data_IF_178274611653
#
_entry.id   IF_178274611653
#
_cell.length_a   1.000
_cell.length_b   1.000
_cell.length_c   1.000
_cell.angle_alpha   90.00
_cell.angle_beta   90.00
_cell.angle_gamma   90.00
#
_symmetry.space_group_name_H-M   'P 1'
#
loop_
_entity.id
_entity.type
_entity.pdbx_description
1 polymer ?
#
# COMPACT_ATOMS: atom_id res chain seq x y z
N UNK A 1 -14.52 -3.76 0.26
CA UNK A 1 -14.23 -2.71 0.85
C UNK A 1 -14.05 -1.86 -0.93
N UNK A 2 -14.70 -0.39 -0.55
CA UNK A 2 -14.51 0.07 -1.93
C UNK A 2 -13.39 1.41 -2.20
N UNK A 3 -12.45 0.42 -2.80
CA UNK A 3 -11.35 0.67 -2.88
C UNK A 3 -10.74 2.16 -4.41
N UNK A 4 -12.47 2.87 -4.84
CA UNK A 4 -12.36 3.73 -5.56
C UNK A 4 -11.55 5.18 -5.45
N UNK A 5 -11.43 5.84 -3.90
CA UNK A 5 -10.94 7.00 -3.44
C UNK A 5 -9.23 6.85 -3.89
N UNK A 6 -8.51 5.50 -3.37
CA UNK A 6 -7.48 4.99 -3.51
C UNK A 6 -7.22 4.86 -4.74
N UNK A 7 -7.99 4.74 -5.88
CA UNK A 7 -7.65 4.35 -7.18
C UNK A 7 -7.53 5.54 -7.90
N UNK A 8 -8.74 7.13 -7.48
CA UNK A 8 -8.35 8.17 -8.15
C UNK A 8 -7.12 8.77 -7.92
N UNK A 9 -6.52 9.25 -6.18
CA UNK A 9 -5.63 9.48 -6.02
C UNK A 9 -4.38 8.62 -6.30
N UNK A 10 -4.37 7.35 -6.48
CA UNK A 10 -3.37 6.71 -7.42
C UNK A 10 -3.27 7.21 -9.33
N UNK A 11 -4.32 7.29 -10.14
CA UNK A 11 -4.81 8.16 -10.85
C UNK A 11 -3.95 9.14 -11.28
N UNK A 12 -4.06 10.23 -9.91
CA UNK A 12 -4.27 11.30 -10.17
C UNK A 12 -2.74 11.58 -9.45
N UNK A 13 -1.81 11.12 -8.78
CA UNK A 13 -0.54 11.34 -8.86
C UNK A 13 0.51 10.55 -9.87
N UNK A 14 0.19 9.34 -10.52
CA UNK A 14 0.85 8.67 -11.38
C UNK A 14 0.77 9.09 -12.72
N UNK A 15 -0.25 10.47 -13.33
CA UNK A 15 -0.51 10.76 -14.19
C UNK A 15 -1.36 10.51 -15.18
N UNK A 16 -1.99 11.19 -16.06
CA UNK A 16 -2.92 10.77 -17.12
C UNK A 16 -2.47 9.55 -17.87
N UNK A 17 -3.16 8.17 -17.92
CA UNK A 17 -3.16 7.18 -19.24
C UNK A 17 -3.53 7.52 -19.73
N UNK A 18 -2.50 6.95 -21.17
CA UNK A 18 -2.80 7.84 -23.11
C UNK A 18 -3.77 6.29 -23.54
N UNK A 19 -4.46 5.95 -23.12
CA UNK A 19 -5.74 4.50 -22.96
C UNK A 19 -5.92 3.26 -21.99
N UNK A 20 -6.47 2.83 -22.13
CA UNK A 20 -6.83 1.80 -21.10
C UNK A 20 -6.00 0.42 -21.06
N UNK A 21 -4.88 0.35 -21.51
CA UNK A 21 -3.60 -0.39 -21.82
C UNK A 21 -2.15 -0.39 -21.97
N UNK A 22 -2.68 1.53 -21.99
CA UNK A 22 -1.05 2.24 -22.44
C UNK A 22 -0.55 2.79 -20.86
N UNK A 23 0.48 2.34 -20.64
CA UNK A 23 1.10 2.56 -19.04
C UNK A 23 1.62 3.83 -19.39
N UNK A 24 1.38 5.15 -19.73
CA UNK A 24 2.22 6.57 -19.18
C UNK A 24 2.58 6.94 -18.01
N UNK A 25 2.05 7.05 -17.27
CA UNK A 25 2.59 7.09 -15.71
C UNK A 25 3.80 6.81 -15.61
N UNK A 26 4.65 7.32 -15.05
CA UNK A 26 6.17 7.13 -14.56
C UNK A 26 6.23 6.35 -13.62
N UNK A 27 5.73 5.94 -12.25
CA UNK A 27 5.46 5.47 -11.57
C UNK A 27 4.53 3.78 -11.65
N UNK A 28 3.87 3.96 -12.53
CA UNK A 28 3.27 2.43 -12.94
C UNK A 28 4.21 1.66 -13.60
N UNK A 29 5.40 2.31 -14.62
CA UNK A 29 6.34 1.74 -15.34
C UNK A 29 7.47 1.22 -14.38
N UNK A 30 7.92 2.05 -13.37
CA UNK A 30 8.55 1.52 -12.12
C UNK A 30 7.71 0.30 -11.60
N UNK A 31 6.68 -0.16 -11.26
CA UNK A 31 6.33 -0.86 -10.58
C UNK A 31 6.12 -2.00 -11.47
N UNK A 32 6.04 -1.91 -12.97
CA UNK A 32 6.31 -3.55 -13.47
C UNK A 32 7.84 -4.09 -13.00
N UNK A 33 8.76 -3.45 -12.78
CA UNK A 33 9.90 -4.03 -12.82
C UNK A 33 10.37 -4.21 -10.86
N UNK A 34 9.67 -3.65 -9.94
CA UNK A 34 10.11 -3.68 -8.61
C UNK A 34 10.38 -4.60 -8.25
N UNK A 35 9.86 -5.66 -8.52
CA UNK A 35 10.36 -7.07 -7.51
C UNK A 35 12.03 -7.59 -7.68
N UNK A 36 12.76 -7.17 -8.77
CA UNK A 36 13.86 -6.43 -8.92
C UNK A 36 15.24 -5.69 -7.92
N UNK A 37 14.10 -4.96 -7.55
CA UNK A 37 14.91 -3.70 -6.73
C UNK A 37 15.34 -4.45 -5.06
N UNK A 38 16.80 -3.83 -4.85
CA UNK A 38 16.97 -3.95 -3.36
C UNK A 38 16.38 -3.27 -2.42
N UNK A 39 16.28 -3.51 -0.91
CA UNK A 39 16.00 -2.84 -0.09
C UNK A 39 16.96 -1.68 0.34
N UNK A 40 16.86 -0.14 0.31
CA UNK A 40 17.95 0.88 0.42
C UNK A 40 17.53 1.22 1.76
N UNK A 41 18.25 2.21 1.96
CA UNK A 41 17.73 3.08 3.05
C UNK A 41 16.42 3.94 2.99
N UNK A 42 15.77 3.90 3.48
CA UNK A 42 14.31 4.78 3.56
C UNK A 42 14.05 5.11 4.32
N UNK A 43 13.23 6.00 4.53
CA UNK A 43 12.36 7.61 5.85
C UNK A 43 10.99 6.31 6.16
N UNK A 44 10.63 5.99 7.57
CA UNK A 44 9.80 5.09 8.26
C UNK A 44 8.53 6.21 7.83
N UNK A 45 7.44 5.52 7.63
CA UNK A 45 5.84 6.23 7.71
C UNK A 45 4.99 5.56 8.82
N UNK A 46 5.12 6.42 9.56
CA UNK A 46 3.76 6.38 11.06
C UNK A 46 2.73 5.71 10.50
N UNK A 47 2.63 4.31 11.07
CA UNK A 47 1.46 3.88 10.67
C UNK A 47 -0.07 3.70 11.54
N UNK A 48 -0.85 4.07 11.50
CA UNK A 48 -1.88 3.13 12.75
C UNK A 48 -2.22 1.72 12.31
N UNK A 49 -1.52 1.12 11.71
CA UNK A 49 -2.03 -0.59 11.53
C UNK A 49 -2.28 -1.25 12.48
N UNK A 50 -3.28 -1.80 12.82
CA UNK A 50 -4.00 -2.92 13.71
C UNK A 50 -3.03 -3.94 14.13
N UNK A 51 -2.80 -4.46 15.48
CA UNK A 51 -2.07 -5.14 15.75
C UNK A 51 -2.85 -6.41 15.57
N UNK A 52 -2.62 -7.28 14.46
CA UNK A 52 -3.35 -9.09 14.57
C UNK A 52 -2.51 -10.00 15.61
N UNK A 53 -3.83 -10.62 15.61
CA UNK A 53 -3.45 -12.04 16.56
C UNK A 53 -3.14 -12.73 16.19
N UNK A 54 -2.52 -13.85 16.20
CA UNK A 54 -1.92 -15.28 16.09
C UNK A 54 -2.78 -16.12 14.73
N UNK A 55 -3.71 -15.90 15.58
CA UNK A 55 -4.86 -16.93 14.40
C UNK A 55 -5.66 -16.07 13.45
N UNK A 56 -5.49 -14.81 13.51
CA UNK A 56 -5.85 -13.16 12.21
C UNK A 56 -4.87 -13.58 11.23
N UNK A 57 -3.12 -13.85 11.68
CA UNK A 57 -2.34 -13.80 11.02
C UNK A 57 -2.27 -15.26 10.15
N UNK A 58 -2.63 -16.24 10.73
CA UNK A 58 -2.20 -17.26 10.00
C UNK A 58 -3.41 -17.46 8.57
N UNK A 59 -4.37 -16.78 8.92
CA UNK A 59 -5.52 -16.74 8.12
C UNK A 59 -5.14 -15.74 6.82
N UNK A 60 -4.66 -15.20 6.78
CA UNK A 60 -3.92 -13.95 5.71
C UNK A 60 -3.70 -15.20 4.73
N UNK A 61 -4.23 -14.30 3.16
CA UNK A 61 -3.41 -15.24 2.28
C UNK A 61 -1.93 -14.21 1.70
N UNK A 62 -0.79 -14.94 1.11
CA UNK A 62 0.66 -14.53 0.82
C UNK A 62 0.42 -13.11 0.81
N UNK A 63 -0.05 -12.44 -0.19
CA UNK A 63 -0.20 -11.46 -0.92
C UNK A 63 -0.97 -9.91 0.47
N UNK A 64 -1.74 -10.84 1.50
CA UNK A 64 -1.85 -9.79 2.55
C UNK A 64 -1.16 -9.63 3.67
N UNK A 65 -0.35 -11.02 4.15
CA UNK A 65 0.94 -11.71 4.69
C UNK A 65 1.93 -10.57 4.46
N UNK A 66 1.93 -10.64 3.41
CA UNK A 66 3.23 -9.43 2.27
C UNK A 66 3.00 -8.25 2.96
N UNK A 67 1.31 -7.53 2.14
CA UNK A 67 1.14 -6.07 2.80
C UNK A 67 1.42 -5.93 4.39
N UNK A 68 0.98 -6.60 5.49
CA UNK A 68 1.07 -6.86 6.87
C UNK A 68 2.32 -6.76 7.46
N UNK A 69 3.18 -7.17 6.64
CA UNK A 69 4.85 -6.73 7.15
C UNK A 69 5.51 -5.79 6.72
N UNK A 70 5.37 -5.56 5.26
CA UNK A 70 6.00 -4.51 4.57
C UNK A 70 5.24 -3.15 5.34
N UNK A 71 4.15 -3.33 5.81
CA UNK A 71 3.52 -2.05 6.24
C UNK A 71 4.11 -1.69 7.61
N UNK A 72 4.32 -3.20 8.76
CA UNK A 72 5.18 -3.03 9.39
C UNK A 72 6.35 -2.60 9.83
N UNK A 73 7.70 -3.28 9.02
CA UNK A 73 8.61 -2.54 8.40
C UNK A 73 9.03 -1.63 7.69
N UNK A 74 8.29 -0.87 6.81
CA UNK A 74 7.77 0.67 7.03
C UNK A 74 7.93 1.56 8.36
N UNK A 75 6.94 1.49 9.00
CA UNK A 75 6.76 1.93 10.21
C UNK A 75 7.73 2.11 11.05
N UNK A 76 8.31 0.49 10.78
CA UNK A 76 9.95 0.49 11.95
C UNK A 76 10.86 1.13 11.27
N UNK A 77 11.08 1.28 9.84
CA UNK A 77 12.53 1.81 9.70
C UNK A 77 13.43 0.56 9.31
N UNK A 78 12.86 -0.44 9.32
CA UNK A 78 13.34 -2.01 8.51
C UNK A 78 12.90 -2.34 7.92
N UNK A 79 13.73 -3.06 7.01
CA UNK A 79 12.99 -4.64 6.37
C UNK A 79 14.38 -5.42 6.15
N UNK A 80 13.48 -6.74 6.48
CA UNK A 80 14.77 -7.77 6.10
C UNK A 80 15.02 -8.06 4.88
N UNK A 81 16.17 -8.66 4.82
CA UNK A 81 16.01 -9.11 3.48
C UNK A 81 15.16 -10.56 2.62
N UNK A 82 15.18 -11.06 4.10
CA UNK A 82 14.07 -12.34 3.63
C UNK A 82 12.57 -12.00 2.84
N UNK A 83 12.05 -10.39 3.66
CA UNK A 83 11.10 -9.82 3.23
C UNK A 83 10.98 -9.19 1.77
N UNK A 84 12.44 -8.39 1.63
CA UNK A 84 12.77 -8.22 0.41
C UNK A 84 12.41 -8.89 -0.96
N UNK A 85 13.14 -10.34 -0.40
CA UNK A 85 13.61 -11.16 -1.68
C UNK A 85 11.70 -11.62 -2.13
N UNK A 86 11.07 -11.98 -1.16
CA UNK A 86 9.47 -12.07 -1.19
C UNK A 86 9.08 -11.50 -2.47
N UNK A 87 8.18 -12.35 -3.49
CA UNK A 87 7.92 -11.59 -4.60
C UNK A 87 6.48 -11.21 -3.90
N UNK A 88 6.06 -9.45 -4.70
CA UNK A 88 4.97 -8.88 -4.13
C UNK A 88 3.68 -9.11 -4.39
N UNK A 89 3.92 -9.75 -5.28
CA UNK A 89 2.71 -10.06 -6.24
C UNK A 89 2.96 -9.81 -7.95
N UNK A 90 1.45 -10.24 -8.27
CA UNK A 90 1.56 -9.81 -9.87
C UNK A 90 0.88 -8.55 -9.99
N UNK A 91 1.30 -8.03 -10.98
CA UNK A 91 1.12 -6.43 -11.41
C UNK A 91 -0.79 -6.56 -11.94
N UNK A 92 -2.07 -6.33 -11.51
CA UNK A 92 -2.70 -6.04 -11.70
C UNK A 92 -3.53 -4.91 -11.98
N UNK A 93 -4.66 -4.62 -12.63
CA UNK A 93 -5.01 -3.26 -12.52
C UNK A 93 -6.16 -3.21 -11.98
N UNK A 94 -6.89 -4.79 -11.58
CA UNK A 94 -8.72 -4.94 -11.36
C UNK A 94 -7.78 -5.17 -9.33
N UNK A 95 -6.49 -5.72 -9.25
CA UNK A 95 -6.33 -6.54 -7.57
C UNK A 95 -5.42 -5.07 -7.18
N UNK A 96 -6.15 -3.91 -6.24
CA UNK A 96 -5.34 -3.10 -5.71
C UNK A 96 -4.75 -3.63 -4.76
N UNK A 97 -4.80 -4.37 -3.84
CA UNK A 97 -4.22 -5.31 -2.80
C UNK A 97 -2.10 -5.69 -3.38
N UNK A 98 -2.30 -6.11 -4.47
CA UNK A 98 -1.12 -6.47 -5.06
C UNK A 98 -0.62 -5.26 -5.64
N UNK A 99 -1.01 -4.41 -6.49
CA UNK A 99 -0.46 -2.79 -6.64
C UNK A 99 0.26 -2.31 -5.47
N UNK A 100 -0.95 -2.28 -3.97
CA UNK A 100 0.04 -1.78 -2.94
C UNK A 100 0.83 -2.30 -2.36
N UNK A 101 1.21 -3.57 -2.50
CA UNK A 101 2.24 -4.56 -2.41
C UNK A 101 3.34 -3.77 -3.11
N UNK A 102 3.23 -3.58 -4.34
CA UNK A 102 4.28 -3.44 -5.33
C UNK A 102 4.65 -1.98 -5.32
N UNK A 103 3.84 -1.00 -4.39
CA UNK A 103 4.55 0.67 -4.34
C UNK A 103 5.16 0.64 -3.27
N UNK A 104 4.81 -0.59 -2.01
CA UNK A 104 5.72 -0.53 -1.42
C UNK A 104 7.02 -1.11 -0.97
N UNK A 105 6.77 -1.69 -1.90
CA UNK A 105 8.29 -2.48 -2.40
C UNK A 105 9.11 -1.74 -3.17
N UNK A 106 8.36 -1.09 -4.37
CA UNK A 106 8.92 0.29 -4.75
C UNK A 106 9.68 1.19 -4.14
N UNK A 107 9.22 1.88 -3.39
CA UNK A 107 9.44 2.52 -2.21
C UNK A 107 10.22 2.24 -1.33
N UNK A 108 10.42 1.42 -0.82
CA UNK A 108 11.86 0.79 0.47
C UNK A 108 12.64 0.28 -0.88
N UNK A 109 12.77 0.15 -2.19
CA UNK A 109 13.91 -0.23 -3.08
C UNK A 109 14.36 1.37 -3.69
N UNK A 110 13.87 2.62 -3.60
CA UNK A 110 13.82 3.85 -3.71
C UNK A 110 14.50 4.79 -3.07
N UNK A 111 16.10 5.26 -3.20
CA UNK A 111 17.23 5.86 -2.49
C UNK A 111 16.65 7.03 -2.53
N UNK A 112 16.05 7.87 -3.71
CA UNK A 112 15.35 9.11 -3.36
C UNK A 112 14.02 9.14 -4.41
N UNK A 113 13.12 8.26 -3.50
CA UNK A 113 11.48 8.53 -3.81
C UNK A 113 11.19 10.07 -4.61
N UNK A 114 10.06 9.88 -5.28
CA UNK A 114 9.73 11.55 -6.20
C UNK A 114 8.79 11.28 -4.69
N UNK A 115 8.08 12.84 -4.61
CA UNK A 115 6.99 13.40 -4.06
C UNK A 115 5.70 12.56 -4.04
N UNK A 116 5.50 11.81 -5.14
CA UNK A 116 4.44 11.34 -5.54
C UNK A 116 4.55 10.27 -5.08
N UNK A 117 5.45 9.35 -5.58
CA UNK A 117 5.75 7.97 -4.99
C UNK A 117 6.22 7.63 -3.14
N UNK A 118 6.25 8.86 -2.50
CA UNK A 118 6.23 8.86 -1.27
C UNK A 118 4.96 9.47 -0.60
N UNK A 119 3.70 10.41 -1.36
CA UNK A 119 2.64 10.11 -1.38
C UNK A 119 1.65 9.33 -1.22
N UNK A 120 1.97 8.56 -2.35
CA UNK A 120 1.17 7.11 -2.96
C UNK A 120 1.54 6.16 -1.80
N UNK A 121 3.15 5.84 -0.97
CA UNK A 121 3.33 4.79 -0.60
C UNK A 121 2.58 5.42 1.01
N UNK A 122 2.29 6.74 1.65
CA UNK A 122 2.19 7.18 2.79
C UNK A 122 0.57 6.78 3.05
N UNK A 123 -0.30 6.86 1.79
CA UNK A 123 -1.75 6.68 1.79
C UNK A 123 -2.13 5.12 1.88
N UNK A 124 -0.50 4.40 1.16
CA UNK A 124 -1.02 2.69 1.37
C UNK A 124 -0.69 2.51 3.06
N UNK A 125 0.25 3.20 3.52
CA UNK A 125 0.34 2.72 4.96
C UNK A 125 -0.24 3.64 5.85
N UNK A 126 -0.24 4.58 5.56
CA UNK A 126 -1.75 5.46 6.71
C UNK A 126 -2.95 4.98 6.36
N UNK A 127 -3.34 4.98 5.58
CA UNK A 127 -4.98 4.44 4.92
C UNK A 127 -5.57 3.01 4.74
N UNK A 128 -4.93 2.56 3.61
CA UNK A 128 -5.40 1.21 2.53
C UNK A 128 -5.31 0.11 3.80
N UNK A 129 -3.90 -0.24 4.15
CA UNK A 129 -3.75 -1.16 4.92
C UNK A 129 -4.17 -1.11 6.47
N UNK A 130 -4.20 -0.20 6.86
CA UNK A 130 -4.68 -0.08 8.29
C UNK A 130 -6.15 -0.51 8.30
N UNK A 131 -7.15 0.27 7.45
CA UNK A 131 -9.01 -0.14 6.96
C UNK A 131 -8.65 -1.45 6.23
N UNK A 132 -7.65 -2.03 5.65
CA UNK A 132 -8.11 -3.75 4.99
C UNK A 132 -7.87 -4.45 6.01
N UNK A 133 -7.11 -3.96 7.20
CA UNK A 133 -6.77 -5.35 8.38
C UNK A 133 -7.95 -5.29 9.43
N UNK A 134 -8.69 -3.58 9.51
CA UNK A 134 -9.72 -3.29 10.13
C UNK A 134 -11.16 -4.43 9.45
N UNK A 135 -11.23 -4.07 8.63
CA UNK A 135 -12.21 -5.36 8.02
C UNK A 135 -12.37 -6.38 8.45
N UNK A 136 -10.67 -7.25 8.10
CA UNK A 136 -10.22 -8.41 8.24
C UNK A 136 -10.98 -8.80 9.79
N UNK A 137 -10.51 -7.94 10.38
CA UNK A 137 -10.97 -8.16 11.67
C UNK A 137 -12.01 -8.28 12.65
N UNK A 138 -13.20 -7.08 11.63
CA UNK A 138 -14.08 -6.83 12.14
C UNK A 138 -15.12 -7.23 10.81
N UNK A 139 -15.55 -7.86 10.01
CA UNK A 139 -16.06 -8.43 8.81
C UNK A 139 -17.59 -7.51 8.65
N UNK A 140 -18.11 -7.82 9.80
CA UNK A 140 -19.50 -7.63 10.00
C UNK A 140 -19.98 -6.16 9.33
N UNK A 141 -20.96 -6.37 8.34
CA UNK A 141 -21.52 -5.14 7.91
C UNK A 141 -21.73 -3.88 8.46
N UNK A 142 -22.31 -4.11 10.17
CA UNK A 142 -22.16 -3.17 10.65
C UNK A 142 -21.32 -2.31 10.81
N UNK A 143 -20.26 -2.95 10.85
CA UNK A 143 -19.14 -1.74 10.73
C UNK A 143 -18.56 -1.48 9.15
N UNK A 144 -19.67 -1.44 8.60
CA UNK A 144 -18.88 -0.35 7.07
C UNK A 144 -18.96 0.81 6.98
N UNK A 145 -20.06 1.24 7.71
CA UNK A 145 -20.01 2.59 7.44
C UNK A 145 -18.95 3.26 8.29
N UNK A 146 -18.08 2.17 9.51
CA UNK A 146 -16.83 3.47 10.52
C UNK A 146 -15.86 2.68 9.64
N UNK A 147 -15.51 2.09 8.64
CA UNK A 147 -14.56 1.83 8.04
C UNK A 147 -14.35 2.78 6.64
N UNK A 148 -15.70 2.65 6.27
CA UNK A 148 -15.70 3.96 4.88
C UNK A 148 -15.25 5.35 5.82
N UNK A 149 -16.28 5.80 6.37
CA UNK A 149 -15.65 7.11 7.52
C UNK A 149 -14.25 7.24 8.30
N UNK A 150 -13.67 5.93 8.62
CA UNK A 150 -12.03 6.43 9.18
C UNK A 150 -11.36 6.19 7.77
N UNK A 151 -11.79 5.33 6.42
CA UNK A 151 -11.09 6.16 5.13
C UNK A 151 -10.88 7.08 4.66
N UNK A 152 -12.49 7.63 4.89
CA UNK A 152 -12.15 9.36 4.44
C UNK A 152 -11.37 10.32 5.31
N UNK A 153 -11.62 10.00 6.49
CA UNK A 153 -10.94 10.95 7.77
C UNK A 153 -9.40 10.62 7.31
N UNK A 154 -9.23 9.32 7.18
CA UNK A 154 -7.47 8.83 7.38
C UNK A 154 -6.98 9.62 5.81
N UNK A 155 -7.29 9.44 4.59
CA UNK A 155 -6.75 10.50 3.69
C UNK A 155 -7.18 11.33 3.69
N UNK A 156 -8.17 12.76 4.20
CA UNK A 156 -8.02 13.98 3.98
C UNK A 156 -6.72 14.30 4.90
N UNK A 157 -6.45 13.64 6.43
CA UNK A 157 -5.87 13.76 7.04
C UNK A 157 -3.85 13.68 6.42
N UNK A 158 -4.36 12.58 5.74
CA UNK A 158 -2.76 12.02 5.01
C UNK A 158 -2.23 13.09 4.25
N UNK A 159 -3.20 13.50 3.22
CA UNK A 159 -3.00 14.60 1.94
C UNK A 159 -2.72 15.62 2.16
N UNK A 160 -3.47 16.01 3.68
CA UNK A 160 -3.07 18.03 4.21
C UNK A 160 -1.97 18.02 5.34
N UNK A 161 -1.48 16.79 5.25
CA UNK A 161 -0.02 17.09 6.04
C UNK A 161 1.34 17.01 5.29
N UNK A 162 0.98 17.06 4.29
CA UNK A 162 1.68 17.11 3.28
C UNK A 162 2.25 18.37 2.37
#
# INVERSE_FOLDING_TARGET
MNELPLRHIFQYLDGETSGPRVYSGGIRKMLESCEKLPVVNFVSIVSPLPELDAAAIRNLSTDQEYLYEICRSISRGNCSLDLAARNPGKLSQARWLTKANRILHLYIGSKCPSTNLRTIAEVVVKVYAPVWFDIKRKPSCCNGVRHVFRMIHSCHATLTTN
#
